data_IF_913566558021
#
_entry.id   IF_913566558021
#
_cell.length_a   1.000
_cell.length_b   1.000
_cell.length_c   1.000
_cell.angle_alpha   90.00
_cell.angle_beta   90.00
_cell.angle_gamma   90.00
#
_symmetry.space_group_name_H-M   'P 1'
#
loop_
_entity.id
_entity.type
_entity.pdbx_description
1 polymer ?
#
# COMPACT_ATOMS: atom_id res chain seq x y z
N UNK A 1 0.87 -9.77 -10.13
CA UNK A 1 1.84 -10.45 -10.27
C UNK A 1 1.85 -12.00 -10.66
N UNK A 2 2.64 -11.67 -11.87
CA UNK A 2 2.25 -14.03 -11.94
C UNK A 2 3.25 -15.04 -10.90
N UNK A 3 3.53 -14.54 -9.72
CA UNK A 3 4.26 -14.78 -8.76
C UNK A 3 5.35 -15.76 -9.47
N UNK A 4 5.91 -15.12 -10.34
CA UNK A 4 6.97 -15.86 -11.03
C UNK A 4 8.27 -14.61 -10.65
N UNK A 5 9.53 -15.69 -10.57
CA UNK A 5 10.70 -14.96 -10.28
C UNK A 5 11.51 -14.26 -11.39
N UNK A 6 11.96 -12.94 -10.99
CA UNK A 6 12.36 -12.02 -12.12
C UNK A 6 13.14 -11.43 -11.78
N UNK A 7 14.54 -11.19 -12.43
CA UNK A 7 15.43 -10.47 -12.50
C UNK A 7 15.66 -8.90 -14.07
N UNK A 8 15.54 -7.85 -13.25
CA UNK A 8 15.79 -6.74 -14.52
C UNK A 8 17.29 -5.87 -13.96
N UNK A 9 17.32 -5.46 -14.70
CA UNK A 9 18.41 -4.77 -15.25
C UNK A 9 19.97 -5.41 -15.07
N UNK A 10 20.17 -6.85 -15.31
CA UNK A 10 21.51 -7.91 -15.67
C UNK A 10 22.12 -7.36 -16.71
N UNK A 11 22.95 -7.68 -16.21
CA UNK A 11 24.42 -7.38 -17.47
C UNK A 11 24.41 -7.92 -18.85
N UNK A 12 24.28 -7.04 -19.92
CA UNK A 12 24.42 -7.75 -21.31
C UNK A 12 24.99 -9.54 -21.32
N UNK A 13 25.86 -10.04 -20.46
CA UNK A 13 26.31 -10.91 -20.68
C UNK A 13 25.78 -12.07 -20.08
N UNK A 14 24.70 -11.39 -19.40
CA UNK A 14 23.55 -12.81 -19.52
C UNK A 14 23.24 -13.77 -20.65
N UNK A 15 23.61 -12.77 -22.04
CA UNK A 15 22.87 -13.36 -23.24
C UNK A 15 24.02 -14.63 -24.06
N UNK A 16 24.56 -14.23 -23.24
CA UNK A 16 25.76 -15.42 -23.62
C UNK A 16 25.96 -16.67 -23.22
N UNK A 17 24.89 -16.64 -22.17
CA UNK A 17 24.78 -17.81 -21.74
C UNK A 17 24.02 -18.82 -22.65
N UNK A 18 24.74 -19.94 -22.66
CA UNK A 18 24.44 -21.33 -23.70
C UNK A 18 22.75 -21.88 -23.56
N UNK A 19 21.87 -22.17 -24.16
CA UNK A 19 20.75 -22.96 -24.15
C UNK A 19 20.62 -23.76 -23.26
N UNK A 20 20.54 -24.34 -22.27
CA UNK A 20 20.59 -26.02 -21.58
C UNK A 20 20.99 -25.31 -20.33
N UNK A 21 21.90 -24.61 -20.38
CA UNK A 21 22.69 -24.04 -18.97
C UNK A 21 21.82 -24.09 -18.05
N UNK A 22 22.09 -24.64 -17.03
CA UNK A 22 21.16 -24.90 -15.49
C UNK A 22 21.74 -23.31 -14.36
N UNK A 23 20.97 -22.83 -14.41
CA UNK A 23 21.00 -21.48 -13.73
C UNK A 23 20.26 -21.30 -12.03
N UNK A 24 20.69 -20.74 -11.89
CA UNK A 24 19.94 -20.15 -10.18
C UNK A 24 19.42 -18.58 -10.63
N UNK A 25 18.19 -18.44 -10.41
CA UNK A 25 17.46 -17.25 -10.36
C UNK A 25 17.06 -17.07 -9.16
N UNK A 26 17.82 -15.57 -8.10
CA UNK A 26 16.85 -15.25 -6.75
C UNK A 26 16.26 -14.22 -7.40
N UNK A 27 14.82 -13.66 -7.48
CA UNK A 27 14.05 -12.45 -7.52
C UNK A 27 14.53 -11.54 -6.47
N UNK A 28 14.16 -12.10 -5.40
CA UNK A 28 14.50 -11.31 -4.14
C UNK A 28 15.67 -10.69 -3.84
N UNK A 29 16.95 -11.25 -4.30
CA UNK A 29 18.42 -10.74 -4.50
C UNK A 29 18.64 -10.45 -5.71
N UNK A 30 17.85 -10.43 -6.50
CA UNK A 30 18.14 -9.82 -7.85
C UNK A 30 19.40 -10.19 -8.51
N UNK A 31 19.57 -11.87 -8.33
CA UNK A 31 20.98 -12.42 -8.75
C UNK A 31 20.66 -13.77 -9.85
N UNK A 32 21.03 -13.58 -11.28
CA UNK A 32 21.13 -14.77 -11.84
C UNK A 32 22.37 -15.36 -12.10
N UNK A 33 22.76 -16.40 -11.32
CA UNK A 33 24.15 -17.47 -11.37
C UNK A 33 24.25 -18.84 -12.15
N UNK A 34 25.04 -18.80 -12.78
CA UNK A 34 25.86 -20.20 -13.88
C UNK A 34 26.65 -20.58 -12.94
N UNK A 35 27.12 -22.10 -13.45
CA UNK A 35 28.45 -22.76 -12.72
C UNK A 35 27.78 -23.40 -11.13
N UNK A 36 26.57 -23.59 -10.76
CA UNK A 36 26.45 -23.65 -9.46
C UNK A 36 26.25 -25.41 -9.33
N UNK A 37 26.91 -26.06 -7.97
CA UNK A 37 27.50 -26.71 -8.14
C UNK A 37 26.63 -28.28 -7.78
N UNK A 38 25.81 -29.10 -7.73
CA UNK A 38 25.37 -29.82 -7.65
C UNK A 38 24.76 -30.26 -6.06
N UNK A 39 26.15 -30.26 -5.32
CA UNK A 39 25.71 -29.54 -3.33
C UNK A 39 24.63 -28.23 -3.69
N UNK A 40 24.94 -27.00 -4.08
CA UNK A 40 24.33 -26.36 -3.94
C UNK A 40 23.16 -26.36 -4.77
N UNK A 41 22.47 -27.30 -5.65
CA UNK A 41 21.78 -27.43 -6.51
C UNK A 41 20.84 -28.03 -5.43
N UNK A 42 20.91 -29.13 -4.73
CA UNK A 42 20.31 -29.86 -3.91
C UNK A 42 19.70 -29.35 -2.63
N UNK A 43 20.61 -28.22 -2.56
CA UNK A 43 20.26 -27.38 -1.08
C UNK A 43 19.57 -26.26 -1.47
N UNK A 44 19.25 -25.74 -2.68
CA UNK A 44 18.21 -24.97 -3.05
C UNK A 44 17.19 -25.43 -4.11
N UNK A 45 17.30 -26.70 -3.88
CA UNK A 45 15.79 -27.57 -3.96
C UNK A 45 15.34 -28.02 -3.09
N UNK A 46 16.32 -28.19 -1.45
CA UNK A 46 15.39 -28.85 -0.48
C UNK A 46 14.80 -27.26 0.53
N UNK A 47 15.50 -25.88 -0.32
CA UNK A 47 14.76 -24.96 0.40
C UNK A 47 13.51 -24.84 -0.39
N UNK A 48 13.73 -24.77 -1.96
CA UNK A 48 12.23 -24.43 -2.39
C UNK A 48 10.99 -25.31 -2.03
N UNK A 49 11.49 -26.49 -1.49
CA UNK A 49 10.56 -27.74 -1.06
C UNK A 49 9.78 -27.21 0.51
N UNK A 50 10.85 -26.89 0.83
CA UNK A 50 10.41 -25.96 2.21
C UNK A 50 9.47 -24.36 2.07
N UNK A 51 9.93 -23.76 0.94
CA UNK A 51 9.24 -22.54 0.94
C UNK A 51 7.47 -23.32 0.18
N UNK A 52 7.86 -24.15 -0.46
CA UNK A 52 6.22 -24.95 -1.30
C UNK A 52 5.60 -25.25 0.05
N UNK A 53 6.19 -26.09 1.23
CA UNK A 53 5.39 -26.47 2.12
C UNK A 53 5.01 -25.52 3.13
N UNK A 54 5.15 -24.80 3.12
CA UNK A 54 5.27 -23.29 4.05
C UNK A 54 4.10 -22.00 3.50
N UNK A 55 4.31 -22.18 2.10
CA UNK A 55 3.26 -21.26 1.36
C UNK A 55 1.86 -21.94 1.42
N UNK A 56 1.66 -23.88 1.24
CA UNK A 56 1.13 -24.51 1.45
C UNK A 56 0.07 -23.98 2.60
N UNK A 57 0.81 -24.54 3.86
CA UNK A 57 0.45 -24.46 5.00
C UNK A 57 -0.35 -22.25 5.21
N UNK A 58 0.70 -21.30 4.64
CA UNK A 58 0.00 -20.31 4.88
C UNK A 58 -1.62 -19.61 3.51
N UNK A 59 -1.33 -20.64 2.89
CA UNK A 59 -2.43 -20.87 1.69
C UNK A 59 -3.75 -21.28 2.14
N UNK A 60 -3.16 -22.33 3.20
CA UNK A 60 -4.58 -23.51 3.58
C UNK A 60 -5.47 -21.94 5.18
N UNK A 61 -4.57 -21.79 5.52
CA UNK A 61 -5.16 -20.51 6.68
C UNK A 61 -5.72 -19.13 6.30
N UNK A 62 -5.46 -18.87 4.93
CA UNK A 62 -5.81 -17.69 4.55
C UNK A 62 -7.49 -16.72 4.80
N UNK A 63 -8.03 -18.00 4.95
CA UNK A 63 -9.28 -17.29 5.87
C UNK A 63 -9.45 -16.80 7.01
N UNK A 64 -8.60 -17.12 7.81
CA UNK A 64 -8.64 -16.91 8.97
C UNK A 64 -8.16 -15.56 9.25
N UNK A 65 -8.27 -14.92 10.52
CA UNK A 65 -8.44 -13.82 10.59
C UNK A 65 -6.74 -13.60 11.00
N UNK A 66 -6.31 -12.15 11.10
CA UNK A 66 -4.66 -12.06 11.69
C UNK A 66 -4.70 -11.49 12.88
N UNK A 67 -4.79 -12.65 14.15
CA UNK A 67 -4.56 -12.19 15.45
C UNK A 67 -3.06 -12.48 15.51
N UNK A 68 -2.81 -11.27 16.38
CA UNK A 68 -1.13 -12.13 17.29
C UNK A 68 -1.74 -12.95 18.51
N UNK A 69 -0.59 -13.46 19.05
CA UNK A 69 -1.02 -14.87 19.61
C UNK A 69 -1.80 -14.37 21.01
N UNK A 70 -1.28 -12.85 21.85
CA UNK A 70 -2.28 -12.81 23.05
C UNK A 70 -3.52 -11.89 22.34
N UNK A 71 -4.44 -12.01 21.50
CA UNK A 71 -5.49 -11.92 20.82
C UNK A 71 -5.61 -10.16 20.36
N UNK A 72 -4.59 -9.89 19.47
CA UNK A 72 -4.73 -8.43 18.97
C UNK A 72 -4.97 -8.56 17.46
N UNK A 73 -5.94 -8.14 16.78
CA UNK A 73 -6.10 -8.21 15.91
C UNK A 73 -5.78 -7.14 14.71
N UNK A 74 -5.09 -8.03 13.99
CA UNK A 74 -4.86 -6.86 12.23
C UNK A 74 -5.84 -7.65 11.32
N UNK A 75 -6.08 -5.91 10.51
CA UNK A 75 -6.68 -6.13 9.61
C UNK A 75 -6.28 -6.33 8.62
N UNK A 76 -6.21 -7.40 7.47
CA UNK A 76 -5.34 -7.53 6.56
C UNK A 76 -5.96 -7.50 5.19
N UNK A 77 -5.92 -6.64 4.38
CA UNK A 77 -6.65 -6.14 3.28
C UNK A 77 -5.63 -6.40 1.81
N UNK A 78 -6.36 -5.80 0.71
CA UNK A 78 -5.98 -6.14 -0.88
C UNK A 78 -5.37 -4.49 -1.54
N UNK A 79 -4.35 -4.44 -1.65
CA UNK A 79 -4.54 -3.11 -2.57
C UNK A 79 -4.89 -3.67 -4.01
N UNK A 80 -5.19 -2.87 -4.65
CA UNK A 80 -6.32 -3.32 -6.25
C UNK A 80 -5.90 -2.28 -6.93
N UNK A 81 -6.44 -2.30 -8.62
CA UNK A 81 -6.48 -1.76 -9.57
C UNK A 81 -7.26 -1.80 -10.35
N UNK A 82 -8.34 -2.87 -9.89
CA UNK A 82 -9.61 -3.35 -10.92
C UNK A 82 -10.32 -4.25 -10.51
N UNK A 83 -11.80 -4.63 -10.99
CA UNK A 83 -12.72 -5.59 -10.62
C UNK A 83 -11.82 -6.91 -10.73
N UNK A 84 -11.17 -6.83 -11.63
CA UNK A 84 -10.31 -8.67 -11.42
C UNK A 84 -9.68 -8.92 -10.07
N UNK A 85 -9.08 -7.41 -10.13
CA UNK A 85 -8.12 -7.74 -8.66
C UNK A 85 -8.95 -7.84 -7.21
N UNK A 86 -10.32 -7.32 -7.83
CA UNK A 86 -10.92 -7.33 -6.33
C UNK A 86 -11.40 -8.75 -6.23
N UNK A 87 -11.94 -9.36 -7.09
CA UNK A 87 -12.20 -11.24 -7.39
C UNK A 87 -11.31 -11.76 -6.89
N UNK A 88 -9.77 -11.35 -7.38
CA UNK A 88 -8.91 -12.24 -6.98
C UNK A 88 -8.10 -12.02 -5.44
N UNK A 89 -8.84 -11.09 -4.62
CA UNK A 89 -8.35 -10.55 -3.47
C UNK A 89 -9.27 -11.76 -2.64
N UNK A 90 -10.16 -11.85 -2.59
CA UNK A 90 -11.31 -12.54 -2.20
C UNK A 90 -10.67 -13.88 -2.09
N UNK A 91 -10.69 -14.86 -3.04
CA UNK A 91 -9.65 -15.86 -3.37
C UNK A 91 -8.58 -16.13 -2.80
N UNK A 92 -7.75 -15.10 -2.34
CA UNK A 92 -6.51 -15.02 -0.74
C UNK A 92 -6.76 -14.67 0.01
N UNK A 93 -8.17 -14.95 0.65
CA UNK A 93 -8.52 -14.66 1.73
C UNK A 93 -8.46 -13.07 2.64
N UNK A 94 -8.47 -11.73 1.65
CA UNK A 94 -8.56 -10.12 1.76
C UNK A 94 -9.56 -10.04 2.14
N UNK A 95 -9.57 -8.82 3.42
CA UNK A 95 -10.64 -8.90 4.63
C UNK A 95 -11.66 -7.45 3.76
N UNK A 96 -11.24 -7.70 2.66
CA UNK A 96 -11.32 -6.38 1.71
C UNK A 96 -10.18 -5.93 1.14
N UNK A 97 -10.74 -3.96 0.47
CA UNK A 97 -9.67 -3.48 -0.04
C UNK A 97 -9.28 -1.97 0.71
N UNK A 98 -8.15 -2.18 1.30
CA UNK A 98 -7.41 -1.08 1.43
C UNK A 98 -6.83 0.12 0.80
N UNK A 99 -6.70 -0.21 -0.49
CA UNK A 99 -6.05 0.58 -1.83
C UNK A 99 -7.04 0.40 -2.79
N UNK A 100 -7.73 1.13 -3.38
CA UNK A 100 -8.09 0.54 -4.79
C UNK A 100 -7.45 2.08 -5.63
N UNK A 101 -6.37 1.76 -6.55
CA UNK A 101 -5.88 2.75 -6.94
C UNK A 101 -6.94 2.66 -8.43
N UNK A 102 -7.33 4.42 -8.61
CA UNK A 102 -8.00 4.69 -9.54
C UNK A 102 -7.88 5.46 -10.50
N UNK A 103 -6.15 5.11 -10.69
CA UNK A 103 -5.94 5.71 -12.09
C UNK A 103 -6.21 5.17 -12.89
N UNK A 104 -6.23 3.54 -12.92
CA UNK A 104 -7.03 2.64 -13.79
C UNK A 104 -7.60 2.90 -14.44
N UNK A 105 -8.92 3.70 -14.00
CA UNK A 105 -9.91 4.05 -14.80
C UNK A 105 -9.75 5.17 -15.45
N UNK A 106 -8.57 6.02 -15.20
CA UNK A 106 -8.32 7.16 -15.96
C UNK A 106 -7.11 6.68 -17.10
N UNK A 107 -6.48 6.19 -17.33
CA UNK A 107 -5.29 5.52 -18.13
C UNK A 107 -5.69 5.04 -19.16
N UNK A 108 -4.86 5.11 -19.99
CA UNK A 108 -5.71 4.13 -21.42
C UNK A 108 -6.62 4.45 -22.44
N UNK A 109 -6.81 5.82 -21.76
CA UNK A 109 -7.97 6.46 -23.26
C UNK A 109 -7.69 7.78 -23.17
N UNK A 110 -8.12 7.90 -24.66
CA UNK A 110 -8.44 9.33 -25.34
C UNK A 110 -8.82 10.17 -24.41
N UNK A 111 -10.88 9.81 -23.55
CA UNK A 111 -10.76 10.75 -22.88
C UNK A 111 -11.26 10.48 -21.63
N UNK A 112 -12.11 11.27 -21.07
CA UNK A 112 -12.27 11.37 -19.13
C UNK A 112 -13.08 9.83 -18.84
N UNK A 113 -13.07 9.08 -17.98
CA UNK A 113 -14.64 8.08 -17.79
C UNK A 113 -15.36 9.07 -17.14
N UNK A 114 -16.59 9.04 -17.86
CA UNK A 114 -17.35 9.27 -17.80
C UNK A 114 -18.41 9.22 -15.88
N UNK A 115 -19.43 10.12 -15.54
CA UNK A 115 -19.46 9.55 -14.02
C UNK A 115 -20.30 8.34 -13.85
N UNK A 116 -20.86 8.08 -14.94
CA UNK A 116 -21.80 6.59 -14.67
C UNK A 116 -20.95 5.54 -15.46
N UNK A 117 -19.61 5.83 -15.69
CA UNK A 117 -18.33 4.91 -16.10
C UNK A 117 -17.64 4.34 -15.18
N UNK A 118 -17.55 5.60 -13.99
CA UNK A 118 -16.59 5.42 -12.90
C UNK A 118 -17.47 4.79 -11.64
N UNK A 119 -19.24 4.99 -11.72
CA UNK A 119 -19.54 4.46 -10.69
C UNK A 119 -19.78 3.06 -11.04
N UNK A 120 -19.95 2.39 -12.30
CA UNK A 120 -20.14 1.55 -12.69
C UNK A 120 -18.96 0.71 -12.46
N UNK A 121 -18.24 0.96 -12.51
CA UNK A 121 -16.30 0.15 -12.10
C UNK A 121 -16.44 0.31 -10.13
N UNK A 122 -16.45 1.10 -9.99
CA UNK A 122 -16.49 1.33 -8.40
C UNK A 122 -17.48 0.23 -7.79
N UNK A 123 -18.57 0.58 -8.26
CA UNK A 123 -20.07 -0.50 -7.85
C UNK A 123 -19.53 -2.27 -7.90
N UNK A 124 -19.10 -2.23 -9.01
CA UNK A 124 -18.37 -4.18 -9.47
C UNK A 124 -17.22 -4.21 -8.49
N UNK A 125 -16.18 -3.33 -8.03
CA UNK A 125 -15.07 -3.69 -7.23
C UNK A 125 -15.78 -4.12 -6.20
N UNK A 126 -16.82 -2.97 -5.60
CA UNK A 126 -17.57 -3.28 -4.29
C UNK A 126 -18.64 -4.39 -4.00
N UNK A 127 -19.38 -5.00 -5.16
CA UNK A 127 -19.99 -6.28 -5.13
C UNK A 127 -19.07 -7.83 -5.30
N UNK A 128 -18.12 -7.16 -5.85
CA UNK A 128 -16.68 -8.28 -6.11
C UNK A 128 -16.56 -9.16 -4.24
N UNK A 129 -16.92 -7.63 -2.96
CA UNK A 129 -15.82 -8.09 -1.60
C UNK A 129 -17.35 -8.54 -1.07
N UNK A 130 -17.51 -9.18 0.21
CA UNK A 130 -18.42 -9.81 0.48
C UNK A 130 -19.00 -8.60 1.40
N UNK A 131 -20.27 -8.74 2.08
CA UNK A 131 -21.10 -7.62 2.43
C UNK A 131 -20.21 -6.94 3.62
N UNK A 132 -20.00 -5.84 3.79
CA UNK A 132 -20.22 -4.97 5.16
C UNK A 132 -18.26 -4.75 5.43
N UNK A 133 -17.42 -5.58 4.27
CA UNK A 133 -15.92 -5.25 4.56
C UNK A 133 -15.26 -3.96 3.64
N UNK A 134 -14.92 -3.26 4.02
CA UNK A 134 -14.34 -2.21 3.37
C UNK A 134 -13.62 -1.97 2.15
N UNK A 135 -13.76 -0.83 1.18
CA UNK A 135 -13.49 -0.66 -0.07
C UNK A 135 -13.27 0.91 0.21
N UNK A 136 -11.43 1.29 0.54
CA UNK A 136 -10.84 2.40 0.18
C UNK A 136 -10.47 2.41 -1.21
N UNK A 137 -11.08 3.66 -1.66
CA UNK A 137 -10.97 4.28 -2.85
C UNK A 137 -9.74 5.55 -2.84
N UNK A 138 -9.19 5.60 -3.45
CA UNK A 138 -8.03 6.77 -3.44
C UNK A 138 -8.48 7.87 -4.78
N UNK A 139 -8.80 8.86 -4.44
CA UNK A 139 -8.86 9.58 -5.85
C UNK A 139 -7.56 10.03 -6.66
N UNK A 140 -8.10 10.69 -8.07
CA UNK A 140 -7.31 10.69 -8.83
C UNK A 140 -5.98 10.75 -8.17
N UNK A 141 -4.42 9.61 -8.25
CA UNK A 141 -3.55 10.33 -8.49
C UNK A 141 -2.33 10.54 -9.15
N UNK A 142 -2.29 11.36 -10.25
CA UNK A 142 -1.81 11.69 -11.48
C UNK A 142 -0.77 12.93 -11.09
N UNK A 143 -0.01 13.02 -12.20
CA UNK A 143 0.98 13.68 -12.41
C UNK A 143 2.43 13.25 -12.16
N UNK A 144 3.75 13.87 -11.81
CA UNK A 144 4.52 13.08 -11.98
C UNK A 144 5.26 12.11 -13.04
N UNK A 145 4.87 11.31 -13.06
CA UNK A 145 5.19 9.82 -14.56
C UNK A 145 4.06 9.21 -15.09
N UNK A 146 3.03 9.96 -14.05
CA UNK A 146 1.38 8.85 -15.64
C UNK A 146 0.50 10.72 -15.94
N UNK A 147 0.78 10.87 -16.70
CA UNK A 147 0.19 11.93 -17.88
C UNK A 147 -0.74 11.19 -18.15
N UNK A 148 -1.91 12.28 -18.36
CA UNK A 148 -3.23 11.85 -19.10
C UNK A 148 -3.54 12.76 -20.33
N UNK A 149 -3.60 12.33 -21.85
CA UNK A 149 -3.56 13.34 -22.52
C UNK A 149 -5.36 14.22 -22.60
N UNK A 150 -6.20 13.46 -22.08
CA UNK A 150 -7.15 14.93 -21.88
C UNK A 150 -7.22 15.77 -20.27
N UNK A 151 -5.99 15.47 -19.58
CA UNK A 151 -5.93 16.32 -18.32
C UNK A 151 -4.25 16.71 -18.37
N UNK A 152 -3.85 17.44 -19.44
CA UNK A 152 -2.72 18.19 -19.58
C UNK A 152 -2.36 18.54 -18.20
N UNK A 153 -1.10 18.10 -17.80
CA UNK A 153 -0.11 18.67 -16.57
C UNK A 153 0.92 19.45 -16.98
N UNK A 154 1.63 20.93 -17.21
CA UNK A 154 2.80 21.28 -17.53
C UNK A 154 3.83 20.26 -16.67
N UNK A 155 4.84 20.33 -18.38
CA UNK A 155 6.32 19.68 -17.60
C UNK A 155 6.30 20.88 -16.35
N UNK A 156 7.29 20.47 -15.40
CA UNK A 156 7.85 20.66 -14.52
C UNK A 156 8.80 20.24 -14.08
N UNK A 157 10.24 20.90 -13.26
CA UNK A 157 11.55 20.06 -13.27
C UNK A 157 11.10 19.50 -12.10
N UNK A 158 10.29 19.01 -11.44
CA UNK A 158 10.40 18.21 -10.40
C UNK A 158 8.67 17.97 -10.04
N UNK A 159 8.79 17.01 -11.13
CA UNK A 159 7.25 16.34 -11.06
C UNK A 159 6.40 15.72 -9.75
N UNK A 160 7.26 15.05 -9.02
CA UNK A 160 7.16 14.51 -7.29
C UNK A 160 6.61 15.79 -6.29
N UNK A 161 7.29 16.75 -7.03
CA UNK A 161 7.47 17.76 -5.59
C UNK A 161 6.49 19.01 -6.26
N UNK A 162 5.42 18.65 -7.41
CA UNK A 162 4.76 19.68 -8.00
C UNK A 162 2.97 19.67 -8.01
N UNK A 163 2.63 19.57 -9.01
CA UNK A 163 1.16 19.55 -9.10
C UNK A 163 0.83 17.86 -9.39
N UNK A 164 0.42 17.29 -8.29
CA UNK A 164 -0.09 15.99 -8.74
C UNK A 164 -1.10 15.69 -7.31
N UNK A 165 -1.68 14.36 -7.19
CA UNK A 165 -2.41 13.88 -6.41
C UNK A 165 -3.64 14.73 -6.44
N UNK A 166 -4.29 15.17 -5.13
CA UNK A 166 -4.78 16.17 -4.63
C UNK A 166 -4.56 17.32 -5.47
N UNK A 167 -3.55 17.70 -5.56
CA UNK A 167 -3.38 19.10 -5.97
C UNK A 167 -3.74 19.34 -7.51
N UNK A 168 -4.17 18.28 -8.15
CA UNK A 168 -4.71 18.42 -9.51
C UNK A 168 -5.61 18.74 -9.34
N UNK A 169 -6.90 17.59 -8.13
CA UNK A 169 -8.11 18.31 -7.88
C UNK A 169 -8.62 19.24 -7.55
N UNK A 170 -8.06 19.74 -6.78
CA UNK A 170 -7.87 21.25 -6.45
C UNK A 170 -7.63 22.39 -6.93
N UNK A 171 -7.05 22.40 -8.39
CA UNK A 171 -6.72 23.60 -9.16
C UNK A 171 -8.04 23.37 -10.34
N UNK A 172 -8.89 21.99 -10.59
CA UNK A 172 -9.84 21.12 -11.25
C UNK A 172 -10.87 20.41 -10.92
N UNK A 173 -11.54 20.96 -9.70
CA UNK A 173 -13.01 20.75 -8.90
C UNK A 173 -13.59 19.91 -9.70
N UNK A 174 -14.11 20.07 -10.88
CA UNK A 174 -15.16 19.14 -11.37
C UNK A 174 -14.45 17.98 -11.44
N UNK A 175 -13.34 17.75 -12.06
CA UNK A 175 -12.85 16.10 -11.99
C UNK A 175 -12.92 15.42 -10.65
N UNK A 176 -12.48 16.10 -9.52
CA UNK A 176 -12.40 15.09 -8.27
C UNK A 176 -13.82 15.29 -7.68
N UNK A 177 -15.12 16.35 -8.55
CA UNK A 177 -16.48 16.42 -7.73
C UNK A 177 -17.08 14.98 -7.85
N UNK A 178 -16.61 15.44 -9.91
CA UNK A 178 -17.10 13.34 -10.62
C UNK A 178 -16.88 12.48 -10.16
N UNK A 179 -15.45 12.96 -9.90
CA UNK A 179 -15.00 11.00 -9.26
C UNK A 179 -15.42 10.97 -7.62
N UNK A 180 -15.69 11.96 -7.21
CA UNK A 180 -16.09 11.65 -5.50
C UNK A 180 -17.86 11.69 -5.81
N UNK A 181 -18.61 12.16 -6.69
CA UNK A 181 -20.02 11.63 -6.50
C UNK A 181 -20.57 9.92 -7.07
N UNK A 182 -19.28 9.75 -8.00
CA UNK A 182 -19.16 8.55 -8.94
C UNK A 182 -19.46 7.29 -7.44
N UNK A 183 -18.11 7.28 -6.46
CA UNK A 183 -17.33 6.84 -5.75
C UNK A 183 -19.12 6.72 -4.23
N UNK A 184 -19.34 8.09 -4.30
CA UNK A 184 -20.86 8.10 -3.42
C UNK A 184 -21.69 7.31 -3.73
N UNK A 185 -21.82 7.49 -5.25
CA UNK A 185 -23.15 6.66 -5.57
C UNK A 185 -22.61 4.80 -6.02
N UNK A 186 -21.82 4.62 -5.72
CA UNK A 186 -21.59 2.70 -5.46
C UNK A 186 -21.72 2.61 -4.07
N UNK A 187 -21.84 3.26 -3.16
CA UNK A 187 -22.50 2.68 -1.94
C UNK A 187 -23.08 2.48 -1.18
N UNK A 188 -24.20 2.00 -2.17
CA UNK A 188 -24.91 0.93 -2.30
C UNK A 188 -24.86 -0.31 -2.34
N UNK A 189 -23.79 -0.73 -3.20
CA UNK A 189 -23.43 -1.77 -3.39
C UNK A 189 -22.90 -2.98 -2.44
N UNK A 190 -23.03 -2.88 -0.99
CA UNK A 190 -22.54 -3.74 0.15
C UNK A 190 -21.37 -3.36 0.35
N UNK A 191 -20.63 -2.76 0.05
CA UNK A 191 -18.95 -2.54 0.99
C UNK A 191 -18.91 -1.37 1.73
N UNK A 192 -18.39 -1.31 3.00
CA UNK A 192 -17.84 -0.09 3.70
C UNK A 192 -16.82 0.67 3.11
N UNK A 193 -17.27 2.07 2.50
CA UNK A 193 -16.87 2.98 0.96
C UNK A 193 -16.02 3.80 2.04
N UNK A 194 -15.00 4.26 2.08
CA UNK A 194 -14.03 5.45 2.48
C UNK A 194 -13.39 6.05 1.18
N UNK A 195 -13.44 7.41 1.02
CA UNK A 195 -12.75 8.26 0.16
C UNK A 195 -11.07 8.59 0.69
N UNK A 196 -10.29 7.87 -0.20
CA UNK A 196 -9.03 8.92 0.50
C UNK A 196 -8.62 9.64 -0.50
N UNK A 197 -7.62 10.59 0.02
CA UNK A 197 -7.37 11.75 -0.78
C UNK A 197 -5.56 11.72 -0.56
N UNK A 198 -4.80 11.71 -2.30
CA UNK A 198 -3.34 11.35 -1.94
C UNK A 198 -2.74 12.75 -1.67
N UNK A 199 -1.43 12.87 -1.81
CA UNK A 199 -0.86 14.16 -1.75
C UNK A 199 -0.82 14.91 -0.50
N UNK A 200 -2.05 14.72 0.12
CA UNK A 200 -2.24 16.09 1.21
C UNK A 200 -0.62 16.28 1.71
N UNK A 201 -0.64 17.55 2.23
CA UNK A 201 0.73 17.71 2.64
C UNK A 201 0.77 19.39 3.33
N UNK A 202 -0.77 19.88 3.56
CA UNK A 202 -1.06 21.00 4.39
C UNK A 202 -2.29 20.57 4.88
N UNK A 203 -2.67 21.28 6.10
CA UNK A 203 -4.11 21.52 6.75
C UNK A 203 -5.41 22.03 5.49
N UNK A 204 -4.41 23.60 5.56
CA UNK A 204 -5.73 23.67 4.13
C UNK A 204 -5.49 22.72 3.05
N UNK A 205 -4.84 21.90 2.23
CA UNK A 205 -4.96 21.05 1.83
C UNK A 205 -6.14 19.95 1.81
N UNK A 206 -6.34 19.50 2.66
CA UNK A 206 -7.13 18.86 3.91
C UNK A 206 -8.40 19.25 3.42
N UNK A 207 -8.78 20.50 4.39
CA UNK A 207 -9.84 21.68 4.18
C UNK A 207 -10.26 22.20 2.86
N UNK A 208 -9.75 21.84 2.26
CA UNK A 208 -10.29 22.42 1.00
C UNK A 208 -10.45 20.91 0.29
N UNK A 209 -9.54 20.10 0.37
CA UNK A 209 -10.25 18.70 -0.13
C UNK A 209 -11.76 18.09 0.24
N UNK A 210 -11.63 18.41 1.39
CA UNK A 210 -12.69 18.36 2.87
C UNK A 210 -14.05 18.93 2.23
N UNK A 211 -13.69 20.20 2.09
CA UNK A 211 -15.13 20.56 2.09
C UNK A 211 -15.90 20.16 0.50
N UNK A 212 -14.54 20.09 -0.71
CA UNK A 212 -15.12 19.61 -1.72
C UNK A 212 -16.22 18.04 -1.49
N UNK A 213 -15.86 17.38 -0.48
CA UNK A 213 -16.39 16.05 -0.29
C UNK A 213 -17.76 16.38 0.34
N UNK A 214 -17.62 17.17 1.30
CA UNK A 214 -18.79 17.41 1.95
C UNK A 214 -20.01 17.80 1.11
N UNK A 215 -19.78 18.96 0.26
CA UNK A 215 -20.62 19.67 -0.63
C UNK A 215 -21.47 18.52 -1.58
N UNK A 216 -20.69 17.75 -1.81
CA UNK A 216 -21.05 16.58 -2.78
C UNK A 216 -21.81 15.66 -1.88
N UNK A 217 -21.19 14.92 -1.00
CA UNK A 217 -21.86 14.14 0.20
C UNK A 217 -23.23 14.63 0.89
N UNK A 218 -23.51 16.06 1.23
CA UNK A 218 -24.57 16.45 0.85
C UNK A 218 -25.53 16.54 0.28
N UNK A 219 -25.52 16.26 -0.70
CA UNK A 219 -26.82 15.94 -2.11
C UNK A 219 -27.38 15.02 -1.38
N UNK A 220 -27.36 13.72 -1.37
CA UNK A 220 -27.72 12.59 -0.64
C UNK A 220 -27.89 12.03 0.66
N UNK A 221 -29.10 12.05 1.66
CA UNK A 221 -28.63 11.16 3.04
C UNK A 221 -28.03 10.30 3.06
N UNK A 222 -28.17 9.70 2.00
CA UNK A 222 -27.49 7.75 2.35
C UNK A 222 -26.31 7.89 2.45
N UNK A 223 -25.76 8.92 1.45
CA UNK A 223 -24.43 9.09 1.47
C UNK A 223 -23.01 9.54 2.80
N UNK A 224 -24.05 10.39 3.86
CA UNK A 224 -23.56 10.50 5.05
C UNK A 224 -22.83 8.74 5.57
N UNK A 225 -22.90 7.54 5.30
CA UNK A 225 -22.22 6.69 6.28
C UNK A 225 -20.86 6.61 5.20
N UNK A 226 -20.56 6.99 4.54
CA UNK A 226 -19.12 7.47 3.57
C UNK A 226 -18.32 8.27 4.53
N UNK A 227 -17.09 7.79 4.87
CA UNK A 227 -16.21 8.19 5.43
C UNK A 227 -14.93 8.56 4.51
N UNK A 228 -13.89 9.19 5.18
CA UNK A 228 -12.83 9.98 4.60
C UNK A 228 -11.63 10.19 5.45
N UNK A 229 -10.46 9.98 4.71
CA UNK A 229 -9.17 10.29 5.41
C UNK A 229 -8.09 10.31 4.55
N UNK A 230 -6.88 9.79 4.68
CA UNK A 230 -5.70 10.66 4.12
C UNK A 230 -4.83 9.58 3.96
N UNK A 231 -4.34 9.49 2.38
CA UNK A 231 -2.91 8.82 2.48
C UNK A 231 -1.47 9.70 3.10
N UNK A 232 -1.32 9.15 3.88
CA UNK A 232 0.25 9.57 4.90
C UNK A 232 1.33 9.32 4.00
N UNK A 233 1.78 10.29 2.94
CA UNK A 233 2.82 9.89 1.82
C UNK A 233 3.83 11.47 1.83
N UNK A 234 2.93 12.72 2.68
CA UNK A 234 3.98 13.72 2.44
C UNK A 234 4.62 13.79 3.93
N UNK A 235 5.32 13.91 5.02
CA UNK A 235 6.42 13.89 6.20
C UNK A 235 5.70 14.46 6.82
N UNK A 236 5.11 16.19 6.41
CA UNK A 236 4.53 17.36 7.30
C UNK A 236 2.83 16.67 8.34
N UNK A 237 2.37 15.29 7.09
CA UNK A 237 1.50 15.00 7.78
C UNK A 237 1.60 14.18 8.80
N UNK A 238 3.04 13.20 8.98
CA UNK A 238 3.02 12.56 10.20
C UNK A 238 3.80 13.53 11.25
N UNK A 239 4.33 14.51 11.11
CA UNK A 239 4.99 15.42 11.96
C UNK A 239 3.42 16.23 12.55
N UNK A 240 2.78 16.81 11.83
CA UNK A 240 1.12 17.52 12.05
C UNK A 240 0.27 16.40 12.56
N UNK A 241 0.65 15.39 12.88
CA UNK A 241 -0.35 14.17 12.91
C UNK A 241 -1.84 14.53 13.86
N UNK A 242 -1.75 14.73 14.83
CA UNK A 242 -2.33 15.64 16.37
C UNK A 242 -3.47 16.54 15.40
N UNK A 243 -2.74 17.28 14.51
CA UNK A 243 -3.45 18.60 14.34
C UNK A 243 -3.94 17.69 13.20
N UNK A 244 -4.47 17.03 12.34
CA UNK A 244 -4.54 16.43 11.10
C UNK A 244 -5.80 15.36 12.04
N UNK A 245 -5.22 14.88 12.77
CA UNK A 245 -6.50 13.89 13.55
C UNK A 245 -7.55 14.47 14.40
N UNK A 246 -6.95 15.96 14.07
CA UNK A 246 -8.28 16.67 15.24
C UNK A 246 -9.05 17.32 14.43
N UNK A 247 -8.91 17.41 13.08
CA UNK A 247 -9.71 18.10 11.89
C UNK A 247 -11.32 17.21 11.83
N UNK A 248 -11.67 18.11 11.81
CA UNK A 248 -12.99 17.57 11.00
C UNK A 248 -13.65 16.26 10.36
N UNK A 249 -13.90 15.26 10.42
CA UNK A 249 -14.28 14.51 9.46
C UNK A 249 -13.43 13.42 8.92
N UNK A 250 -11.90 13.99 9.60
CA UNK A 250 -10.79 13.06 9.19
C UNK A 250 -10.37 11.68 10.03
N UNK A 251 -11.44 10.70 9.51
CA UNK A 251 -11.35 9.54 10.12
C UNK A 251 -10.44 8.44 10.02
N UNK A 252 -9.25 8.56 9.01
CA UNK A 252 -8.72 7.68 9.76
C UNK A 252 -7.01 8.22 8.26
N UNK A 253 -5.68 7.24 8.65
CA UNK A 253 -5.21 7.76 7.48
C UNK A 253 -4.56 6.38 7.31
N UNK A 254 -3.76 6.34 5.83
CA UNK A 254 -3.22 4.95 5.42
C UNK A 254 -2.13 5.41 4.86
N UNK A 255 -0.97 5.38 5.02
CA UNK A 255 0.39 5.17 4.84
C UNK A 255 1.10 5.01 3.67
N UNK A 256 0.60 5.89 2.58
CA UNK A 256 1.65 5.52 1.52
C UNK A 256 3.40 5.34 1.43
N UNK A 257 3.77 4.17 2.19
CA UNK A 257 4.98 4.07 2.45
C UNK A 257 6.39 4.36 1.09
N UNK A 258 6.11 4.06 0.08
CA UNK A 258 7.00 4.63 -1.22
C UNK A 258 7.11 6.07 -1.24
N UNK A 259 6.23 6.90 -1.43
CA UNK A 259 6.49 7.97 -1.63
C UNK A 259 7.05 8.97 0.05
N UNK A 260 6.41 8.54 0.73
CA UNK A 260 6.74 8.94 2.30
C UNK A 260 8.16 8.45 2.93
N UNK A 261 8.91 7.77 2.03
CA UNK A 261 9.97 6.87 2.03
C UNK A 261 10.91 8.30 1.19
N UNK A 262 10.57 8.09 -0.23
CA UNK A 262 11.36 8.59 -1.06
C UNK A 262 11.62 10.42 -0.61
N UNK A 263 10.06 11.15 0.33
CA UNK A 263 10.12 13.06 0.61
C UNK A 263 10.82 12.54 1.49
N UNK A 264 10.88 11.80 2.60
CA UNK A 264 11.46 11.58 4.16
C UNK A 264 13.42 11.97 4.03
N UNK A 265 13.74 10.73 2.96
CA UNK A 265 15.10 11.06 2.61
C UNK A 265 15.50 11.49 1.73
N UNK A 266 14.66 12.12 0.70
CA UNK A 266 14.97 13.05 -0.62
C UNK A 266 15.45 12.60 -1.54
N UNK A 267 15.37 11.10 -1.90
CA UNK A 267 15.65 10.07 -3.07
C UNK A 267 14.21 9.86 -3.73
N UNK A 268 14.69 9.99 -5.38
CA UNK A 268 13.83 9.36 -6.29
C UNK A 268 14.45 8.22 -6.34
N UNK A 269 12.94 7.69 -5.83
CA UNK A 269 12.83 5.74 -5.63
C UNK A 269 12.95 5.09 -7.50
N UNK A 270 13.08 5.87 -8.74
CA UNK A 270 12.84 5.95 -10.15
C UNK A 270 14.52 5.64 -10.59
N UNK A 271 15.68 6.46 -9.35
CA UNK A 271 17.11 6.91 -9.86
C UNK A 271 17.54 5.81 -9.45
N UNK A 272 18.49 4.71 -11.08
CA UNK A 272 19.38 3.55 -10.73
C UNK A 272 20.26 3.73 -9.26
N UNK A 273 20.69 4.45 -9.37
CA UNK A 273 22.04 4.60 -8.12
C UNK A 273 21.30 4.79 -6.60
N UNK A 274 19.71 5.07 -6.52
CA UNK A 274 19.57 5.20 -5.07
C UNK A 274 18.13 4.90 -5.00
N UNK A 275 17.55 3.96 -5.82
CA UNK A 275 16.69 3.03 -5.49
C UNK A 275 16.83 2.19 -4.18
N UNK A 276 17.78 1.68 -4.32
CA UNK A 276 18.11 0.59 -3.44
C UNK A 276 18.34 1.20 -2.13
N UNK A 277 18.40 1.95 -1.42
CA UNK A 277 18.62 3.09 -0.76
C UNK A 277 17.16 3.57 0.10
N UNK A 278 16.39 3.45 -0.99
CA UNK A 278 14.94 3.87 -0.52
C UNK A 278 14.21 2.76 0.14
N UNK A 279 14.48 2.44 1.38
CA UNK A 279 14.11 1.85 2.08
C UNK A 279 12.73 1.81 3.20
N UNK A 280 11.62 1.53 3.13
CA UNK A 280 11.03 1.92 4.12
C UNK A 280 11.14 1.64 5.46
N UNK A 281 11.91 0.83 5.99
CA UNK A 281 12.14 0.04 7.26
C UNK A 281 13.40 1.08 7.62
N UNK A 282 13.80 2.61 6.76
CA UNK A 282 14.60 3.41 7.51
C UNK A 282 13.92 3.84 8.46
N UNK A 283 14.61 4.46 10.23
CA UNK A 283 14.23 4.52 11.17
C UNK A 283 13.70 5.47 11.19
N UNK A 284 13.99 6.76 10.71
CA UNK A 284 13.36 7.87 10.19
C UNK A 284 11.82 7.68 9.86
N UNK A 285 11.41 7.24 8.57
CA UNK A 285 9.94 6.49 8.45
C UNK A 285 9.25 5.55 9.28
N UNK A 286 9.90 5.04 10.25
CA UNK A 286 9.28 4.31 11.05
C UNK A 286 8.76 5.13 12.43
N UNK A 287 9.74 5.74 12.74
CA UNK A 287 9.31 7.12 13.58
C UNK A 287 8.19 7.50 13.25
N UNK A 288 7.70 8.13 12.44
CA UNK A 288 6.66 9.16 11.28
C UNK A 288 6.06 8.36 11.40
N UNK A 289 5.65 7.00 11.19
CA UNK A 289 4.68 5.71 11.10
C UNK A 289 4.18 5.61 12.72
N UNK A 290 4.43 5.79 13.62
CA UNK A 290 4.50 5.41 15.02
C UNK A 290 3.71 6.86 15.55
N UNK A 291 4.20 7.85 15.06
CA UNK A 291 4.41 9.31 15.67
C UNK A 291 2.50 9.29 14.88
N UNK A 292 2.31 9.17 14.18
CA UNK A 292 1.20 9.00 13.57
C UNK A 292 -0.02 8.13 14.42
N UNK A 293 0.47 6.95 14.47
CA UNK A 293 -0.31 5.93 14.83
C UNK A 293 -1.02 6.32 16.54
N UNK A 294 0.28 6.60 17.07
CA UNK A 294 -0.38 7.44 18.76
C UNK A 294 -1.48 8.82 18.36
N UNK A 295 -1.29 10.02 17.33
CA UNK A 295 -1.60 10.63 17.57
C UNK A 295 -3.86 10.45 17.00
N UNK A 296 -3.70 9.36 16.26
CA UNK A 296 -4.61 8.24 15.33
C UNK A 296 -5.52 8.09 16.73
N UNK A 297 -4.90 6.67 17.43
CA UNK A 297 -5.30 6.18 18.67
C UNK A 297 -5.70 7.38 19.95
N UNK A 298 -5.42 8.05 20.18
CA UNK A 298 -5.50 9.20 21.05
C UNK A 298 -7.24 9.73 20.72
N UNK A 299 -7.73 9.22 19.55
CA UNK A 299 -8.82 10.01 19.18
C UNK A 299 -9.54 9.33 19.01
N UNK A 300 -9.41 7.79 18.93
CA UNK A 300 -10.36 6.63 18.22
C UNK A 300 -10.49 6.35 16.74
N UNK A 301 -9.54 6.85 16.00
CA UNK A 301 -9.28 6.61 14.73
C UNK A 301 -8.16 5.69 14.46
N UNK A 302 -8.28 5.02 13.28
CA UNK A 302 -7.01 3.94 12.97
C UNK A 302 -6.17 4.56 11.71
N UNK A 303 -5.02 3.81 11.74
CA UNK A 303 -3.78 4.36 11.00
C UNK A 303 -4.06 2.44 10.33
N UNK A 304 -3.41 2.54 8.73
CA UNK A 304 -3.49 1.60 7.76
C UNK A 304 -2.00 1.75 7.20
N UNK A 305 -1.50 1.02 6.39
CA UNK A 305 -0.31 1.03 5.45
C UNK A 305 -0.50 0.42 4.01
N UNK A 306 -0.55 0.91 3.37
CA UNK A 306 -0.54 0.67 1.95
C UNK A 306 0.40 0.76 1.34
N UNK A 307 1.30 0.64 1.49
CA UNK A 307 3.05 0.60 0.64
C UNK A 307 3.35 -0.66 0.32
N UNK A 308 4.51 -0.80 -0.33
CA UNK A 308 4.96 -2.07 -0.29
C UNK A 308 5.69 -2.58 0.89
N UNK A 309 5.72 -2.06 1.55
CA UNK A 309 5.85 -2.46 2.93
C UNK A 309 4.83 -3.21 4.14
N UNK A 310 3.96 -2.93 3.59
CA UNK A 310 2.84 -4.13 4.25
C UNK A 310 2.62 -5.36 3.55
N UNK A 311 3.48 -5.67 2.66
CA UNK A 311 3.98 -7.36 1.99
C UNK A 311 5.44 -7.78 2.94
N UNK A 312 6.33 -6.49 3.76
CA UNK A 312 7.69 -7.10 3.57
C UNK A 312 7.77 -7.89 5.01
N UNK A 313 7.58 -9.31 5.13
CA UNK A 313 7.78 -10.32 6.25
C UNK A 313 8.84 -9.31 7.71
N UNK A 314 9.92 -8.77 7.13
CA UNK A 314 10.94 -8.42 8.38
C UNK A 314 9.81 -7.09 8.99
N UNK A 315 9.12 -6.42 8.23
CA UNK A 315 8.32 -5.01 8.53
C UNK A 315 7.33 -5.48 9.44
N UNK A 316 6.55 -6.73 9.22
CA UNK A 316 4.62 -6.53 9.54
C UNK A 316 4.95 -6.59 10.39
N UNK A 317 5.75 -7.35 12.07
CA UNK A 317 6.05 -7.41 13.10
C UNK A 317 6.55 -5.85 14.01
N UNK A 318 7.15 -4.65 12.91
CA UNK A 318 7.55 -3.47 13.47
C UNK A 318 6.19 -3.01 13.46
N UNK A 319 5.67 -2.91 12.48
CA UNK A 319 4.51 -2.17 12.06
C UNK A 319 3.33 -2.48 12.75
N UNK A 320 3.58 -3.52 13.26
CA UNK A 320 2.09 -3.80 14.44
C UNK A 320 2.24 -3.11 15.60
N UNK A 321 3.87 -3.40 16.05
CA UNK A 321 4.43 -2.92 17.17
C UNK A 321 4.05 -1.46 17.37
N UNK A 322 4.69 -0.69 16.03
CA UNK A 322 3.78 0.89 16.14
C UNK A 322 2.56 1.27 16.20
N UNK A 323 1.99 0.27 16.21
CA UNK A 323 0.28 0.51 16.30
C UNK A 323 -0.27 0.95 14.60
N UNK A 324 0.14 0.14 13.73
CA UNK A 324 -0.33 -0.16 12.78
C UNK A 324 -2.00 -0.94 12.33
N UNK A 325 -2.85 -0.56 12.44
CA UNK A 325 -4.42 -1.51 12.44
C UNK A 325 -4.47 -2.17 11.36
N UNK A 326 -4.35 -1.62 10.05
CA UNK A 326 -4.26 -2.61 9.01
C UNK A 326 -3.21 -2.46 7.91
N UNK A 327 -2.87 -3.49 7.45
CA UNK A 327 -1.98 -3.95 6.48
C UNK A 327 -2.67 -4.51 5.14
N UNK A 328 -2.46 -3.17 4.22
CA UNK A 328 -3.13 -3.32 2.62
C UNK A 328 -1.80 -4.46 1.69
N UNK A 329 -2.44 -4.96 1.42
CA UNK A 329 -0.85 -5.85 0.59
C UNK A 329 -0.96 -6.43 -0.31
N UNK A 330 0.07 -6.41 -1.65
CA UNK A 330 -0.44 -7.14 -2.97
C UNK A 330 -0.93 -8.34 -2.25
N UNK A 331 -1.94 -9.07 -3.60
CA UNK A 331 -2.92 -9.84 -3.72
C UNK A 331 -2.08 -11.69 -3.19
N UNK A 332 -0.87 -11.39 -3.48
CA UNK A 332 -0.13 -13.15 -3.25
C UNK A 332 0.18 -12.92 -1.95
N UNK A 333 0.29 -11.92 -1.25
CA UNK A 333 1.30 -11.63 0.01
C UNK A 333 -0.07 -11.89 1.14
N UNK A 334 -0.89 -11.99 0.82
CA UNK A 334 -2.10 -11.54 2.20
C UNK A 334 -2.17 -12.47 2.76
N UNK A 335 -2.06 -14.34 2.40
CA UNK A 335 -1.52 -15.46 3.01
C UNK A 335 -0.55 -15.66 3.87
N UNK A 336 0.35 -14.71 3.42
CA UNK A 336 1.98 -14.87 3.88
C UNK A 336 2.07 -13.98 5.51
N UNK A 337 1.30 -12.49 4.97
CA UNK A 337 1.20 -11.30 6.18
C UNK A 337 0.41 -11.86 7.06
N UNK A 338 -0.81 -12.39 7.09
CA UNK A 338 -1.28 -13.13 7.73
C UNK A 338 -1.09 -13.98 8.89
N UNK A 339 -0.11 -15.31 8.39
CA UNK A 339 0.60 -16.04 8.99
C UNK A 339 1.69 -15.25 9.83
N UNK A 340 2.28 -14.07 9.33
CA UNK A 340 3.41 -13.45 9.96
C UNK A 340 2.82 -12.87 11.38
N UNK A 341 1.85 -12.40 11.00
CA UNK A 341 1.04 -11.57 12.59
C UNK A 341 0.60 -12.56 13.49
N UNK A 342 0.48 -13.98 13.00
CA UNK A 342 -0.01 -14.91 13.98
C UNK A 342 1.13 -15.57 14.52
N UNK A 343 2.75 -14.96 14.22
CA UNK A 343 3.71 -15.65 14.73
C UNK A 343 4.20 -15.17 15.72
N UNK A 344 3.67 -13.64 16.13
CA UNK A 344 4.12 -12.74 17.13
C UNK A 344 2.86 -12.44 18.06
N UNK A 345 3.43 -11.76 19.67
CA UNK A 345 2.50 -11.65 20.50
C UNK A 345 2.87 -9.98 20.53
N UNK A 346 1.44 -9.33 20.50
CA UNK A 346 1.76 -7.77 20.01
C UNK A 346 2.71 -6.96 21.80
N UNK A 347 3.28 -7.17 22.25
CA UNK A 347 4.20 -7.30 23.51
C UNK A 347 5.41 -7.44 22.66
N UNK A 348 5.83 -8.10 22.06
CA UNK A 348 7.21 -8.97 21.18
C UNK A 348 7.23 -7.55 19.73
N UNK A 349 6.23 -7.51 19.41
CA UNK A 349 5.76 -6.11 18.20
C UNK A 349 6.02 -5.22 18.76
N UNK A 350 6.03 -4.76 19.68
CA UNK A 350 6.28 -3.71 20.44
C UNK A 350 7.23 -2.85 20.89
N UNK A 351 7.85 -4.38 21.49
CA UNK A 351 9.43 -4.22 21.94
C UNK A 351 10.12 -4.16 20.30
N UNK A 352 10.37 -4.39 19.78
CA UNK A 352 10.55 -4.59 18.24
C UNK A 352 10.51 -3.28 17.20
N UNK A 353 9.36 -2.67 17.63
CA UNK A 353 9.23 -1.49 17.16
C UNK A 353 9.78 -0.43 17.69
N UNK A 354 10.33 -0.50 18.79
CA UNK A 354 10.83 0.58 20.00
C UNK A 354 12.01 0.54 19.55
N UNK A 355 12.79 -0.72 19.62
CA UNK A 355 14.05 -1.00 18.81
C UNK A 355 14.83 -0.54 17.68
N UNK A 356 13.87 -1.18 16.78
CA UNK A 356 13.67 -0.52 15.22
C UNK A 356 13.84 1.33 15.14
N UNK A 357 12.79 1.92 16.11
CA UNK A 357 13.24 3.19 15.75
C UNK A 357 14.14 3.86 15.96
N UNK A 358 14.75 2.90 17.46
CA UNK A 358 16.15 3.54 17.95
C UNK A 358 17.36 3.05 16.96
N UNK A 359 17.24 2.34 16.03
CA UNK A 359 18.48 1.48 15.00
C UNK A 359 19.03 2.98 14.40
N UNK A 360 20.19 2.61 13.72
CA UNK A 360 20.91 3.77 12.80
C UNK A 360 20.65 3.52 11.32
N UNK A 361 20.07 2.41 10.60
CA UNK A 361 20.39 1.89 9.55
C UNK A 361 18.72 0.95 9.46
N UNK A 362 18.69 0.63 7.83
CA UNK A 362 17.30 0.08 7.54
C UNK A 362 17.97 -1.05 7.71
N UNK A 363 19.38 -2.07 7.63
CA UNK A 363 19.90 -2.85 7.77
C UNK A 363 19.69 -3.48 8.78
N UNK A 364 20.05 -2.48 10.38
CA UNK A 364 20.18 -2.72 11.34
C UNK A 364 18.54 -3.50 11.87
N UNK A 365 17.66 -2.35 11.56
CA UNK A 365 16.55 -2.49 11.91
C UNK A 365 16.13 -4.13 11.25
N UNK A 366 16.12 -4.19 9.58
CA UNK A 366 15.60 -5.96 8.82
C UNK A 366 16.39 -6.72 9.96
N UNK A 367 17.53 -6.32 10.63
CA UNK A 367 18.24 -7.38 11.24
C UNK A 367 17.54 -8.18 12.95
N UNK A 368 16.60 -7.22 12.92
CA UNK A 368 15.79 -7.35 14.12
C UNK A 368 14.46 -8.55 13.94
N UNK A 369 14.41 -8.92 12.94
CA UNK A 369 13.68 -9.67 12.56
C UNK A 369 14.08 -10.83 11.19
N UNK A 370 15.42 -11.72 11.51
CA UNK A 370 15.82 -12.62 10.67
C UNK A 370 14.56 -12.97 9.58
N UNK A 371 14.85 -13.08 8.48
CA UNK A 371 14.30 -13.93 7.32
C UNK A 371 14.82 -15.17 7.85
N UNK A 372 14.26 -16.60 7.81
CA UNK A 372 15.33 -17.93 7.40
C UNK A 372 16.27 -17.76 6.72
N UNK A 373 17.58 -17.56 6.74
CA UNK A 373 18.09 -17.82 6.05
C UNK A 373 18.48 -19.37 5.35
N UNK A 374 17.94 -19.67 4.21
CA UNK A 374 17.76 -20.84 3.78
C UNK A 374 18.36 -20.91 2.69
#
# INVERSE_FOLDING_TARGET
SLDIPAVAGIEARALDIADGTLVVLDGSKGTLRTGVTDEEIARLREKQARMAERKAVEEAAKDEPAVTTDGHRITVVANIGGVDDAIASMGKGAEGVGLLRSEFVFMGRSTAPSEAEQTQIYTDCAKALKPGQPLVIRTLDVGGDKPLAYLPIPAEENPFLGVRGVRVGLEQPEVLRTQIRAILASSDAGAKLHVMFPMIATIDDWRRAKQIFDEERSKVAAWDRVSVGIMMEVPSVAVMARQFAAEDGCDFFSVGTNDLTSYTLAMDRGHPKLASQVDPCNPAVLALIGQAAEALHERGKWLGVCGGVASDPQAVPILVGLGVDELSCSIPAIPSVKAAVRAYDLSTCRALAEKAVNCATPAEVRALVPVDEV
#
